data_IF_701904044929
#
_entry.id   IF_701904044929
#
_cell.length_a   1.000
_cell.length_b   1.000
_cell.length_c   1.000
_cell.angle_alpha   90.00
_cell.angle_beta   90.00
_cell.angle_gamma   90.00
#
_symmetry.space_group_name_H-M   'P 1'
#
loop_
_entity.id
_entity.type
_entity.pdbx_description
1 polymer ?
#
# COMPACT_ATOMS: atom_id res chain seq x y z
N UNK A 1 15.14 9.75 15.82
CA UNK A 1 15.63 8.80 14.54
C UNK A 1 15.05 8.14 14.34
N UNK A 2 15.55 6.53 15.49
CA UNK A 2 15.05 5.06 15.78
C UNK A 2 13.42 4.94 15.55
N UNK A 3 12.51 5.89 16.09
CA UNK A 3 11.39 5.86 16.28
C UNK A 3 10.43 6.40 14.26
N UNK A 4 11.26 6.76 13.73
CA UNK A 4 11.21 7.26 12.58
C UNK A 4 11.28 6.28 11.43
N UNK A 5 12.50 5.82 11.59
CA UNK A 5 12.72 4.38 10.95
C UNK A 5 11.64 3.13 11.05
N UNK A 6 11.24 2.67 12.67
CA UNK A 6 10.00 2.18 12.54
C UNK A 6 8.95 2.00 11.78
N UNK A 7 8.32 3.65 11.93
CA UNK A 7 7.60 3.91 11.22
C UNK A 7 7.71 3.53 9.57
N UNK A 8 8.73 3.87 9.17
CA UNK A 8 9.09 3.52 7.74
C UNK A 8 9.19 1.83 7.51
N UNK A 9 9.44 1.30 8.88
CA UNK A 9 9.35 -0.41 8.67
C UNK A 9 7.82 -1.29 8.73
N UNK A 10 7.12 -0.23 9.15
CA UNK A 10 5.78 -0.50 9.19
C UNK A 10 5.03 -0.27 7.86
N UNK A 11 5.60 0.69 7.32
CA UNK A 11 4.43 1.43 6.24
C UNK A 11 5.10 0.32 5.20
N UNK A 12 6.62 -0.48 5.31
CA UNK A 12 6.84 -1.43 4.19
C UNK A 12 6.14 -2.13 4.51
N UNK A 13 5.72 -2.96 5.87
CA UNK A 13 5.00 -4.24 5.48
C UNK A 13 3.76 -3.84 5.02
N UNK A 14 3.57 -3.27 5.62
CA UNK A 14 1.50 -2.51 5.54
C UNK A 14 1.29 -2.60 3.84
N UNK A 15 2.49 -1.80 3.19
CA UNK A 15 2.60 -1.31 1.70
C UNK A 15 2.77 -2.51 0.63
N UNK A 16 3.53 -3.87 1.36
CA UNK A 16 3.61 -5.14 0.53
C UNK A 16 2.47 -6.11 1.01
N UNK A 17 1.67 -5.97 2.02
CA UNK A 17 0.19 -6.52 2.09
C UNK A 17 -0.55 -5.67 1.67
N UNK A 18 -0.51 -4.91 1.12
CA UNK A 18 -1.75 -4.02 0.04
C UNK A 18 -1.77 -4.54 -1.30
N UNK A 19 0.09 -4.86 -1.88
CA UNK A 19 0.52 -5.21 -3.11
C UNK A 19 -0.03 -6.44 -3.21
N UNK A 20 0.37 -7.31 -2.52
CA UNK A 20 0.17 -8.72 -2.26
C UNK A 20 -1.41 -9.91 -2.46
N UNK A 21 -1.77 -8.76 -1.66
CA UNK A 21 -3.18 -9.03 -1.09
C UNK A 21 -4.54 -8.40 -1.99
N UNK A 22 -3.63 -7.13 -2.53
CA UNK A 22 -4.80 -6.54 -3.75
C UNK A 22 -6.29 -6.80 -4.79
N UNK A 23 -5.65 -8.35 -4.63
CA UNK A 23 -6.63 -9.01 -5.50
C UNK A 23 -7.60 -9.83 -5.00
N UNK A 24 -7.14 -10.12 -3.71
CA UNK A 24 -8.27 -10.76 -2.67
C UNK A 24 -9.13 -9.62 -1.85
N UNK A 25 -8.00 -8.19 -1.46
CA UNK A 25 -8.79 -6.82 -0.94
C UNK A 25 -10.13 -6.21 -2.08
N UNK A 26 -9.62 -6.64 -3.36
CA UNK A 26 -10.37 -5.97 -4.53
C UNK A 26 -11.55 -6.35 -4.59
N UNK A 27 -11.28 -8.07 -5.02
CA UNK A 27 -12.22 -8.97 -4.78
C UNK A 27 -13.78 -8.79 -3.85
N UNK A 28 -13.15 -8.68 -2.63
CA UNK A 28 -13.81 -8.80 -1.20
C UNK A 28 -14.78 -7.46 -1.42
N UNK A 29 -14.24 -6.32 -1.64
CA UNK A 29 -15.31 -4.99 -1.78
C UNK A 29 -15.55 -5.33 -3.15
N UNK A 30 -15.40 -5.45 -4.43
CA UNK A 30 -16.40 -5.39 -5.68
C UNK A 30 -17.40 -6.24 -5.17
N UNK A 31 -17.00 -7.88 -4.54
CA UNK A 31 -18.38 -8.83 -3.81
C UNK A 31 -19.45 -7.74 -3.04
N UNK A 32 -19.05 -7.15 -2.24
CA UNK A 32 -19.73 -6.20 -1.00
C UNK A 32 -20.49 -5.42 -1.89
N UNK A 33 -19.83 -4.53 -2.76
CA UNK A 33 -20.43 -3.52 -3.81
C UNK A 33 -21.55 -4.21 -4.65
N UNK A 34 -21.41 -5.35 -5.51
CA UNK A 34 -22.37 -6.17 -6.05
C UNK A 34 -23.33 -6.66 -5.79
N UNK A 35 -23.20 -7.28 -4.35
CA UNK A 35 -24.56 -7.54 -3.58
C UNK A 35 -25.30 -6.00 -3.44
N UNK A 36 -25.15 -5.04 -3.16
CA UNK A 36 -25.49 -3.67 -3.04
C UNK A 36 -26.16 -3.34 -4.22
N UNK A 37 -25.87 -3.46 -5.47
CA UNK A 37 -26.39 -3.06 -6.72
C UNK A 37 -27.20 -3.85 -7.04
N UNK A 38 -27.59 -5.39 -6.67
CA UNK A 38 -28.32 -6.47 -6.67
C UNK A 38 -27.52 -7.30 -8.38
N UNK A 39 -28.11 -6.98 -9.48
CA UNK A 39 -28.05 -7.40 -10.73
C UNK A 39 -27.13 -6.45 -12.07
N UNK A 40 -25.69 -6.70 -12.03
CA UNK A 40 -24.91 -5.54 -13.11
C UNK A 40 -24.40 -6.53 -14.28
N UNK A 41 -24.36 -5.65 -15.51
CA UNK A 41 -23.66 -6.37 -16.56
C UNK A 41 -22.29 -6.76 -16.19
N UNK A 42 -21.44 -8.18 -16.86
CA UNK A 42 -20.41 -8.46 -16.43
C UNK A 42 -19.34 -7.51 -16.65
N UNK A 43 -19.64 -6.43 -18.09
CA UNK A 43 -18.16 -5.83 -17.92
C UNK A 43 -18.19 -4.76 -16.59
N UNK A 44 -19.16 -3.93 -16.44
CA UNK A 44 -19.19 -3.20 -15.47
C UNK A 44 -18.67 -3.86 -14.17
N UNK A 45 -19.03 -5.18 -13.99
CA UNK A 45 -18.10 -5.59 -12.53
C UNK A 45 -16.92 -5.84 -12.96
N UNK A 46 -16.31 -6.22 -13.67
CA UNK A 46 -14.97 -6.36 -14.02
C UNK A 46 -14.21 -5.37 -13.97
N UNK A 47 -14.99 -3.64 -14.65
CA UNK A 47 -14.52 -2.50 -14.16
C UNK A 47 -13.82 -1.99 -12.84
N UNK A 48 -14.86 -2.50 -11.79
CA UNK A 48 -15.27 -2.02 -10.23
C UNK A 48 -14.17 -3.12 -9.73
N UNK A 49 -14.36 -4.19 -9.94
CA UNK A 49 -13.19 -5.44 -9.49
C UNK A 49 -11.89 -4.48 -10.24
N UNK A 50 -11.14 -4.01 -10.95
CA UNK A 50 -9.99 -3.87 -11.67
C UNK A 50 -9.55 -2.37 -11.09
N UNK A 51 -10.47 -1.33 -10.56
CA UNK A 51 -10.85 -0.68 -10.02
C UNK A 51 -10.49 -0.27 -8.56
N UNK A 52 -11.13 -1.37 -7.57
CA UNK A 52 -10.30 -1.97 -6.42
C UNK A 52 -9.23 -2.02 -6.37
N UNK A 53 -8.80 -3.49 -6.90
CA UNK A 53 -7.52 -3.83 -7.01
C UNK A 53 -6.40 -2.96 -7.82
N UNK A 54 -6.85 -1.98 -8.33
CA UNK A 54 -5.75 -1.14 -8.97
C UNK A 54 -5.71 0.25 -7.76
N UNK A 55 -6.37 0.07 -7.13
CA UNK A 55 -6.47 1.27 -5.79
C UNK A 55 -5.91 0.38 -4.63
N UNK A 56 -5.83 -0.79 -4.21
CA UNK A 56 -5.16 -1.30 -3.13
C UNK A 56 -3.62 -0.98 -4.14
N UNK A 57 -3.18 -1.72 -5.10
CA UNK A 57 -1.95 -1.75 -5.66
C UNK A 57 -1.13 -0.33 -5.64
N UNK A 58 -1.83 0.77 -6.08
CA UNK A 58 -1.31 2.33 -5.65
C UNK A 58 -1.33 2.62 -4.61
N UNK A 59 -2.33 2.05 -3.39
CA UNK A 59 -1.80 2.71 -2.09
C UNK A 59 -0.69 2.08 -1.53
N UNK A 60 -0.82 0.82 -1.90
CA UNK A 60 0.61 -0.23 -1.23
C UNK A 60 2.19 0.66 -2.05
N UNK A 61 1.84 1.15 -2.68
CA UNK A 61 2.71 1.23 -3.77
C UNK A 61 3.72 2.76 -2.78
N UNK A 62 2.43 3.44 -2.80
CA UNK A 62 2.91 4.55 -2.27
C UNK A 62 3.86 4.57 -0.84
N UNK A 63 2.73 3.85 0.28
CA UNK A 63 3.17 3.39 1.45
C UNK A 63 4.49 2.65 1.20
N UNK A 64 4.76 1.96 0.13
CA UNK A 64 6.05 1.06 0.16
C UNK A 64 7.67 2.51 0.01
N UNK A 65 7.16 3.19 -1.09
CA UNK A 65 7.82 4.68 -1.57
C UNK A 65 8.37 5.21 -0.29
N UNK A 66 7.03 5.78 0.32
CA UNK A 66 7.28 6.36 1.77
C UNK A 66 7.94 5.85 2.79
N UNK A 67 7.87 4.52 2.79
CA UNK A 67 8.36 3.27 3.98
C UNK A 67 10.05 3.56 3.95
N UNK A 68 10.36 3.17 2.51
CA UNK A 68 11.80 3.05 1.91
C UNK A 68 12.46 4.26 2.13
N UNK A 69 11.92 5.96 1.82
CA UNK A 69 12.29 6.51 1.54
C UNK A 69 12.51 7.34 3.19
N UNK A 70 11.82 7.08 4.15
CA UNK A 70 11.92 7.37 5.27
C UNK A 70 12.85 6.58 5.89
N UNK A 71 13.47 5.41 5.58
CA UNK A 71 14.38 4.30 6.07
C UNK A 71 15.69 4.66 5.47
N UNK A 72 15.74 5.24 4.07
CA UNK A 72 16.97 5.96 3.48
C UNK A 72 17.43 7.31 4.22
N UNK A 73 16.17 8.18 4.45
CA UNK A 73 16.90 9.26 4.92
C UNK A 73 17.16 9.17 6.16
N UNK A 74 16.51 8.37 7.04
CA UNK A 74 16.90 8.23 8.54
C UNK A 74 18.36 7.54 8.42
N UNK A 75 18.41 6.68 7.57
CA UNK A 75 19.93 6.35 7.92
C UNK A 75 21.10 7.16 7.16
N UNK A 76 20.64 8.23 6.24
CA UNK A 76 21.86 8.65 5.80
C UNK A 76 22.16 9.72 7.08
N UNK A 77 21.24 10.11 7.34
CA UNK A 77 21.21 11.36 8.58
C UNK A 77 22.03 10.92 10.04
N UNK A 78 21.62 9.47 10.16
CA UNK A 78 22.43 8.84 11.54
C UNK A 78 23.73 8.72 11.03
N UNK A 79 24.01 8.15 9.70
CA UNK A 79 25.90 8.03 9.06
C UNK A 79 26.48 9.41 9.53
N UNK A 80 25.57 10.75 8.99
CA UNK A 80 26.42 11.97 8.85
C UNK A 80 26.37 12.34 10.21
N UNK A 81 25.71 12.10 11.19
CA UNK A 81 25.66 12.50 12.60
C UNK A 81 27.32 11.70 13.08
N UNK A 82 27.35 10.15 13.37
CA UNK A 82 28.52 9.48 13.44
C UNK A 82 29.45 10.24 12.95
N UNK A 83 29.85 10.75 12.04
CA UNK A 83 30.81 10.95 11.02
C UNK A 83 31.76 12.44 11.53
N UNK A 84 30.62 13.46 12.74
CA UNK A 84 31.03 14.68 12.92
C UNK A 84 31.33 14.63 14.56
N UNK A 85 30.87 13.31 15.05
CA UNK A 85 31.79 13.21 16.36
C UNK A 85 32.65 12.40 16.28
#
# INVERSE_FOLDING_TARGET
>A
MKRIVNIGYLNIVIGFIFIFFSVRFGNSIAENWLYKQGSVDTSIYLIAIQGYINSFLTAGRILLGIGLFTIVFGYYKILKLSEIE
#
